data_IF_108609524066
#
_entry.id   IF_108609524066
#
_cell.length_a   1.000
_cell.length_b   1.000
_cell.length_c   1.000
_cell.angle_alpha   90.00
_cell.angle_beta   90.00
_cell.angle_gamma   90.00
#
_symmetry.space_group_name_H-M   'P 1'
#
loop_
_entity.id
_entity.type
_entity.pdbx_description
1 polymer ?
#
# COMPACT_ATOMS: atom_id res chain seq x y z
N UNK A 1 -3.63 -16.62 7.16
CA UNK A 1 -2.46 -16.27 8.43
C UNK A 1 -2.83 -17.21 9.39
N UNK A 2 -1.56 -17.08 10.23
CA UNK A 2 -1.65 -17.55 11.50
C UNK A 2 -2.55 -17.07 12.74
N UNK A 3 -2.81 -17.91 13.90
CA UNK A 3 -3.57 -16.69 15.15
C UNK A 3 -3.22 -15.66 15.62
N UNK A 4 -1.44 -15.95 15.19
CA UNK A 4 -0.93 -14.65 15.80
C UNK A 4 -0.91 -13.34 14.83
N UNK A 5 -1.26 -13.56 13.94
CA UNK A 5 -1.48 -12.57 13.31
C UNK A 5 -2.11 -11.62 13.59
N UNK A 6 -3.63 -12.01 14.25
CA UNK A 6 -4.99 -11.28 14.97
C UNK A 6 -3.94 -10.07 16.08
N UNK A 7 -2.91 -10.63 16.48
CA UNK A 7 -2.77 -9.83 17.35
C UNK A 7 -2.11 -8.27 16.91
N UNK A 8 -1.77 -8.24 16.24
CA UNK A 8 -1.50 -6.95 15.21
C UNK A 8 -2.82 -5.87 15.04
N UNK A 9 -3.97 -6.45 14.98
CA UNK A 9 -5.52 -6.00 14.41
C UNK A 9 -5.79 -4.76 15.51
N UNK A 10 -5.55 -4.67 16.72
CA UNK A 10 -5.76 -3.80 17.21
C UNK A 10 -4.99 -2.77 17.73
N UNK A 11 -3.50 -3.01 16.56
CA UNK A 11 -2.85 -1.29 16.23
C UNK A 11 -2.71 -1.20 15.17
N UNK A 12 -3.61 -1.65 14.31
CA UNK A 12 -3.68 -1.50 13.22
C UNK A 12 -5.24 -0.33 13.02
N UNK A 13 -6.18 -1.03 13.96
CA UNK A 13 -7.41 -0.41 14.36
C UNK A 13 -6.73 1.04 14.55
N UNK A 14 -5.92 1.16 15.83
CA UNK A 14 -5.63 2.29 16.18
C UNK A 14 -4.72 3.03 15.32
N UNK A 15 -4.10 2.72 14.64
CA UNK A 15 -3.16 3.53 13.25
C UNK A 15 -4.08 4.39 12.55
N UNK A 16 -5.53 3.15 12.47
CA UNK A 16 -6.29 4.22 11.70
C UNK A 16 -7.77 4.74 12.08
N UNK A 17 -7.50 4.86 13.33
CA UNK A 17 -7.70 6.11 13.94
C UNK A 17 -7.79 7.48 14.20
N UNK A 18 -6.24 6.94 14.21
CA UNK A 18 -5.03 8.19 14.67
C UNK A 18 -4.54 8.81 13.40
N UNK A 19 -5.12 8.30 12.36
CA UNK A 19 -4.44 9.14 10.76
C UNK A 19 -3.59 8.63 10.63
N UNK A 20 -2.86 7.35 11.03
CA UNK A 20 -1.48 7.63 10.83
C UNK A 20 -1.34 6.31 9.64
N UNK A 21 -0.11 6.53 8.84
CA UNK A 21 -0.28 5.79 7.48
C UNK A 21 -0.28 4.15 7.99
N UNK A 22 -0.80 3.09 6.94
CA UNK A 22 -1.01 2.06 7.02
C UNK A 22 -0.57 1.72 5.61
N UNK A 23 0.26 1.00 5.56
CA UNK A 23 0.81 0.31 4.41
C UNK A 23 1.16 -1.01 3.76
N UNK A 24 0.15 -1.88 3.08
CA UNK A 24 0.20 -3.46 3.28
C UNK A 24 0.98 -3.85 1.53
N UNK A 25 1.54 -4.70 1.29
CA UNK A 25 2.31 -4.89 0.01
C UNK A 25 1.68 -6.37 0.01
N UNK A 26 1.59 -6.98 -0.84
CA UNK A 26 0.94 -8.65 -1.51
C UNK A 26 0.23 -9.05 -0.46
N UNK A 27 0.27 -10.49 0.75
CA UNK A 27 0.04 -10.86 1.65
C UNK A 27 -0.63 -9.41 2.31
N UNK A 28 0.08 -8.86 2.79
CA UNK A 28 -0.07 -7.75 3.55
C UNK A 28 -1.16 -6.87 3.15
N UNK A 29 -1.65 -6.49 2.05
CA UNK A 29 -3.17 -6.52 1.77
C UNK A 29 -4.31 -7.09 2.02
N UNK A 30 -4.07 -8.28 1.62
CA UNK A 30 -4.62 -9.49 1.99
C UNK A 30 -5.33 -9.00 3.24
N UNK A 31 -4.57 -9.33 4.36
CA UNK A 31 -4.71 -8.81 5.32
C UNK A 31 -5.44 -8.26 6.46
N UNK A 32 -5.35 -6.96 5.28
CA UNK A 32 -6.31 -5.92 5.94
C UNK A 32 -7.71 -5.84 4.81
N UNK A 33 -7.95 -6.57 4.11
CA UNK A 33 -8.86 -6.81 3.27
C UNK A 33 -9.61 -7.82 3.93
N UNK A 34 -9.11 -8.69 4.77
CA UNK A 34 -9.48 -9.56 5.75
C UNK A 34 -10.33 -9.44 7.20
N UNK A 35 -9.95 -7.84 7.48
CA UNK A 35 -10.47 -6.82 8.37
C UNK A 35 -11.00 -5.74 8.47
N UNK A 36 -11.62 -5.93 7.19
CA UNK A 36 -12.89 -4.65 6.75
C UNK A 36 -11.73 -3.34 6.32
N UNK A 37 -10.29 -2.94 6.53
CA UNK A 37 -9.56 -1.90 5.95
C UNK A 37 -9.81 -0.99 4.81
N UNK A 38 -10.46 -2.14 3.88
CA UNK A 38 -9.92 -1.54 2.52
C UNK A 38 -11.58 -1.54 2.29
N UNK A 39 -12.35 -1.70 2.76
CA UNK A 39 -14.00 -1.54 2.45
C UNK A 39 -14.54 -0.74 1.95
N UNK A 40 -13.90 0.42 2.07
CA UNK A 40 -14.63 1.98 1.56
C UNK A 40 -13.42 2.79 1.11
N UNK A 41 -12.05 2.27 0.72
CA UNK A 41 -10.73 3.07 0.14
C UNK A 41 -10.87 2.61 -1.09
N UNK A 42 -10.17 3.13 -2.00
CA UNK A 42 -9.41 2.51 -3.07
C UNK A 42 -8.23 2.17 -2.87
N UNK A 43 -8.09 0.57 -3.53
CA UNK A 43 -7.13 -0.29 -2.74
C UNK A 43 -6.86 -1.10 -4.12
N UNK A 44 -5.08 -1.65 -4.23
CA UNK A 44 -5.05 -3.21 -4.99
C UNK A 44 -4.45 -4.01 -4.16
N UNK A 45 -4.34 -5.54 -4.66
CA UNK A 45 -3.66 -6.22 -4.41
C UNK A 45 -2.85 -6.77 -5.52
N UNK A 46 -2.20 -8.38 -5.22
CA UNK A 46 -2.25 -8.82 -6.16
C UNK A 46 -2.49 -9.23 -7.54
N UNK A 47 -3.92 -9.82 -7.52
CA UNK A 47 -5.06 -9.69 -8.06
C UNK A 47 -6.71 -9.00 -7.26
N UNK A 48 -7.69 -9.26 -7.71
CA UNK A 48 -8.76 -8.78 -7.26
C UNK A 48 -9.10 -10.33 -6.98
N UNK A 49 -9.40 -11.45 -7.58
CA UNK A 49 -9.44 -12.99 -7.68
C UNK A 49 -8.68 -13.40 -6.11
N UNK A 50 -7.04 -12.94 -6.20
CA UNK A 50 -6.60 -13.14 -5.20
C UNK A 50 -6.79 -12.49 -4.13
N UNK A 51 -7.25 -11.15 -3.40
CA UNK A 51 -7.64 -11.16 -2.56
C UNK A 51 -8.93 -11.48 -2.00
N UNK A 52 -9.77 -11.64 -3.10
CA UNK A 52 -11.10 -12.33 -2.75
C UNK A 52 -11.07 -13.87 -2.09
N UNK A 53 -10.05 -14.61 -2.68
CA UNK A 53 -9.84 -15.89 -2.59
C UNK A 53 -9.37 -16.06 -1.08
N UNK A 54 -8.75 -15.08 -0.73
CA UNK A 54 -7.82 -15.32 0.49
C UNK A 54 -8.35 -14.28 2.12
N UNK A 55 -8.96 -13.00 1.88
CA UNK A 55 -9.27 -12.60 2.29
C UNK A 55 -11.01 -12.68 3.13
N UNK A 56 -11.43 -13.35 2.14
CA UNK A 56 -12.73 -14.20 2.81
C UNK A 56 -13.66 -13.31 3.27
N UNK A 57 -14.80 -13.33 4.23
CA UNK A 57 -15.92 -12.36 3.94
C UNK A 57 -15.86 -11.61 4.26
N UNK A 58 -14.70 -11.04 5.44
CA UNK A 58 -14.62 -9.63 5.70
C UNK A 58 -13.88 -8.72 4.66
N UNK A 59 -13.58 -8.79 3.46
CA UNK A 59 -13.46 -8.29 2.19
C UNK A 59 -15.08 -7.91 1.84
N UNK A 60 -15.23 -6.93 1.66
CA UNK A 60 -16.25 -6.10 1.10
C UNK A 60 -15.99 -4.88 0.19
N UNK A 61 -14.74 -4.69 -0.12
CA UNK A 61 -14.03 -3.51 -0.97
C UNK A 61 -13.90 -3.53 -2.57
N UNK A 62 -14.63 -4.58 -3.23
CA UNK A 62 -14.68 -4.94 -4.28
C UNK A 62 -14.81 -3.96 -5.20
N UNK A 63 -15.48 -2.90 -5.28
CA UNK A 63 -15.80 -1.77 -5.82
C UNK A 63 -14.70 -0.49 -5.65
N UNK A 64 -14.09 -0.82 -4.84
CA UNK A 64 -13.12 -0.07 -4.75
C UNK A 64 -11.47 -0.77 -5.32
N UNK A 65 -11.63 -1.42 -5.73
CA UNK A 65 -10.39 -2.18 -6.17
C UNK A 65 -10.29 -1.43 -7.24
N UNK A 66 -8.49 -1.51 -7.60
CA UNK A 66 -8.14 -0.65 -8.84
C UNK A 66 -6.70 -1.59 -9.22
N UNK A 67 -7.12 -2.38 -10.55
CA UNK A 67 -6.00 -2.60 -11.25
C UNK A 67 -4.68 -1.98 -11.54
N UNK A 68 -3.47 -1.70 -10.32
CA UNK A 68 -2.62 -0.38 -10.26
C UNK A 68 -1.76 -1.16 -9.86
N UNK A 69 -0.30 -1.08 -9.80
CA UNK A 69 1.02 -1.48 -9.47
C UNK A 69 0.66 -1.17 -7.80
N UNK A 70 0.44 -0.14 -7.17
CA UNK A 70 0.40 0.80 -6.27
C UNK A 70 -0.95 1.71 -5.85
N UNK A 71 -1.76 1.74 -4.86
CA UNK A 71 -2.16 2.51 -4.62
C UNK A 71 -2.80 3.11 -3.64
N UNK A 72 -2.68 4.69 -3.33
CA UNK A 72 -3.03 4.97 -2.37
C UNK A 72 -4.49 5.93 -2.19
N UNK A 73 -5.22 5.76 -1.01
CA UNK A 73 -6.18 6.74 -1.07
C UNK A 73 -6.12 6.98 0.78
N UNK A 74 -5.91 7.97 1.39
CA UNK A 74 -5.96 8.91 2.46
C UNK A 74 -4.62 8.26 3.22
N UNK A 75 -4.77 7.27 4.10
CA UNK A 75 -3.59 7.21 4.97
C UNK A 75 -3.27 5.45 4.47
N UNK A 76 -3.95 4.96 3.32
CA UNK A 76 -3.54 3.73 3.29
C UNK A 76 -3.04 3.62 1.85
N UNK A 77 -1.87 2.94 2.22
CA UNK A 77 -0.84 2.33 0.67
C UNK A 77 -1.02 1.06 0.23
N UNK A 78 -1.50 0.59 -0.84
CA UNK A 78 -1.28 -0.76 -1.20
C UNK A 78 -0.74 -1.14 -2.24
N UNK A 79 -0.09 -2.41 -2.44
CA UNK A 79 0.33 -2.76 -3.90
C UNK A 79 0.67 -4.23 -3.47
N UNK A 80 0.64 -4.77 -5.46
CA UNK A 80 0.72 -5.93 -5.02
C UNK A 80 2.46 -6.44 -5.31
N UNK A 81 2.95 -7.47 -5.09
CA UNK A 81 4.05 -7.94 -4.58
C UNK A 81 5.16 -8.10 -5.21
N UNK A 82 4.82 -7.66 -6.90
CA UNK A 82 5.78 -7.54 -7.71
C UNK A 82 6.48 -5.31 -7.86
N UNK A 83 5.48 -4.79 -6.57
CA UNK A 83 5.80 -3.59 -7.22
C UNK A 83 5.77 -2.78 -6.41
N UNK A 84 6.99 -3.06 -5.29
CA UNK A 84 8.17 -2.45 -4.40
C UNK A 84 8.31 -1.24 -4.74
N UNK A 85 8.95 -0.71 -5.98
CA UNK A 85 9.36 0.75 -6.08
C UNK A 85 8.40 1.30 -5.51
N UNK A 86 7.20 1.19 -6.93
CA UNK A 86 5.97 1.63 -6.30
C UNK A 86 4.99 1.98 -5.14
N UNK A 87 5.38 1.56 -4.40
CA UNK A 87 4.89 0.78 -2.80
C UNK A 87 5.90 1.89 -2.52
N UNK A 88 6.52 1.91 -2.24
CA UNK A 88 7.77 2.88 -1.77
C UNK A 88 7.46 4.26 -2.15
N UNK A 89 7.54 4.62 -3.25
CA UNK A 89 7.07 6.27 -3.58
C UNK A 89 5.89 6.25 -3.13
N UNK A 90 4.29 5.51 -3.37
CA UNK A 90 3.39 6.04 -2.79
C UNK A 90 3.17 6.27 -1.18
N UNK A 91 4.26 5.51 -0.14
CA UNK A 91 4.88 5.79 0.81
C UNK A 91 5.60 6.94 1.02
N UNK A 92 6.38 7.36 0.37
CA UNK A 92 7.20 8.71 0.49
C UNK A 92 6.56 9.53 0.34
N UNK A 93 5.01 9.53 -0.65
CA UNK A 93 4.32 11.09 -1.05
C UNK A 93 3.17 11.01 0.65
N UNK A 94 3.00 9.82 0.89
CA UNK A 94 2.42 9.90 2.31
C UNK A 94 2.34 10.48 3.61
N UNK A 95 3.92 10.23 3.47
CA UNK A 95 4.79 10.36 4.54
C UNK A 95 5.11 12.51 4.51
N UNK A 96 5.22 12.86 2.98
CA UNK A 96 5.50 13.98 2.60
C UNK A 96 6.81 14.17 3.18
N UNK A 97 8.02 12.87 3.00
CA UNK A 97 9.18 13.01 3.17
C UNK A 97 10.10 13.53 2.57
N UNK A 98 9.67 13.67 1.50
CA UNK A 98 10.61 14.86 0.26
C UNK A 98 9.90 15.58 -1.03
N UNK A 99 10.54 15.93 -1.50
CA UNK A 99 9.66 17.01 -2.43
C UNK A 99 9.52 16.19 -3.23
N UNK A 100 8.52 16.07 -4.22
CA UNK A 100 7.59 15.48 -5.13
C UNK A 100 8.72 15.61 -6.86
N UNK A 101 9.70 16.10 -6.99
CA UNK A 101 11.15 16.08 -7.33
C UNK A 101 11.51 15.14 -7.21
N UNK A 102 11.96 15.17 -5.48
CA UNK A 102 13.03 13.89 -5.22
C UNK A 102 12.59 13.03 -5.15
N UNK A 103 11.47 12.37 -4.79
CA UNK A 103 10.90 11.48 -4.49
C UNK A 103 10.61 10.97 -6.60
N UNK A 104 10.18 11.31 -7.46
CA UNK A 104 10.44 10.93 -8.86
C UNK A 104 11.70 10.96 -9.20
N UNK A 105 12.70 11.67 -8.80
CA UNK A 105 13.69 11.18 -9.35
C UNK A 105 14.61 9.84 -8.89
N UNK A 106 14.14 9.82 -7.50
CA UNK A 106 14.84 8.60 -6.77
C UNK A 106 13.83 7.07 -7.33
N UNK A 107 12.91 7.68 -7.35
CA UNK A 107 11.82 6.56 -7.88
C UNK A 107 12.26 6.14 -9.79
N UNK A 108 12.90 6.78 -10.25
CA UNK A 108 13.43 6.36 -11.84
C UNK A 108 14.79 6.28 -11.79
N UNK A 109 15.38 6.47 -10.92
CA UNK A 109 16.75 5.59 -10.85
C UNK A 109 16.84 4.41 -10.06
N UNK A 110 15.97 3.63 -9.29
CA UNK A 110 15.63 3.04 -8.90
C UNK A 110 14.84 1.98 -9.70
N UNK A 111 13.88 2.34 -10.77
CA UNK A 111 13.49 1.58 -11.55
C UNK A 111 14.48 1.10 -13.22
N UNK A 112 14.82 2.38 -13.31
CA UNK A 112 16.40 2.07 -14.40
C UNK A 112 17.35 1.47 -14.09
N UNK A 113 17.98 1.62 -12.76
CA UNK A 113 18.97 1.79 -12.71
C UNK A 113 20.53 2.48 -13.26
N UNK A 114 19.94 3.83 -13.38
CA UNK A 114 20.61 4.76 -14.00
C UNK A 114 20.62 5.38 -13.16
N UNK A 115 21.77 6.20 -12.85
CA UNK A 115 21.90 7.44 -11.97
C UNK A 115 22.20 8.62 -12.33
N UNK A 116 21.11 9.52 -11.72
CA UNK A 116 20.55 10.90 -12.29
C UNK A 116 21.04 11.58 -11.31
N UNK A 117 22.68 12.87 -11.69
CA UNK A 117 23.12 13.85 -11.14
C UNK A 117 22.55 14.61 -10.13
N UNK A 118 22.85 14.99 -9.20
CA UNK A 118 22.42 16.26 -8.29
C UNK A 118 22.19 17.07 -9.39
N UNK A 119 20.46 18.16 -9.58
CA UNK A 119 20.94 19.24 -9.84
C UNK A 119 21.55 20.45 -8.85
N UNK A 120 22.09 21.27 -10.00
CA UNK A 120 22.89 22.84 -9.25
C UNK A 120 21.91 23.29 -8.99
N UNK A 121 21.92 23.97 -7.45
CA UNK A 121 21.28 24.54 -6.90
C UNK A 121 21.25 26.05 -7.54
#
# INVERSE_FOLDING_TARGET
>A
FTPEADLIVPLVKDAALNKKLIAGICNASVFLGMHGFLNEVNHTSNTLEYIKAFAGVGYKGECHYIDSPAVREGNIVTANGFSALEFCREILYALDAYSPKMIEKSYRMNKTGVWEAPEAE
#
